data_IF_940916628165
#
_entry.id   IF_940916628165
#
_cell.length_a   1.000
_cell.length_b   1.000
_cell.length_c   1.000
_cell.angle_alpha   90.00
_cell.angle_beta   90.00
_cell.angle_gamma   90.00
#
_symmetry.space_group_name_H-M   'P 1'
#
loop_
_entity.id
_entity.type
_entity.pdbx_description
1 polymer ?
#
# COMPACT_ATOMS: atom_id res chain seq x y z
N UNK A 1 10.49 -7.71 7.58
CA UNK A 1 9.56 -6.88 7.76
C UNK A 1 8.32 -6.74 7.04
N UNK A 2 7.00 -6.92 7.34
CA UNK A 2 5.48 -6.63 7.13
C UNK A 2 5.17 -5.56 6.26
N UNK A 3 4.56 -5.73 5.23
CA UNK A 3 4.31 -4.56 4.40
C UNK A 3 2.80 -5.12 3.61
N UNK A 4 1.88 -3.94 4.96
CA UNK A 4 0.51 -4.20 4.14
C UNK A 4 0.06 -3.57 2.44
N UNK A 5 -0.35 -4.05 1.99
CA UNK A 5 -1.13 -3.97 0.63
C UNK A 5 -2.68 -3.61 0.52
N UNK A 6 -3.15 -2.81 0.85
CA UNK A 6 -4.61 -2.29 0.92
C UNK A 6 -5.08 -2.87 -0.37
N UNK A 7 -5.48 -3.64 -0.68
CA UNK A 7 -6.06 -3.72 -2.55
C UNK A 7 -7.11 -4.74 -2.72
N UNK A 8 -8.28 -4.59 -2.92
CA UNK A 8 -9.00 -6.33 -3.52
C UNK A 8 -8.81 -6.56 -4.44
N UNK A 9 -7.41 -6.28 -5.26
CA UNK A 9 -6.95 -6.72 -6.50
C UNK A 9 -6.59 -8.11 -6.37
N UNK A 10 -6.70 -9.66 -6.38
CA UNK A 10 -6.08 -10.92 -5.63
C UNK A 10 -4.91 -11.04 -7.05
N UNK A 11 -5.03 -10.77 -8.02
CA UNK A 11 -4.15 -11.32 -9.18
C UNK A 11 -2.90 -10.27 -9.24
N UNK A 12 -3.39 -8.77 -8.85
CA UNK A 12 -2.10 -8.04 -9.01
C UNK A 12 -1.18 -8.15 -8.02
N UNK A 13 -2.04 -8.72 -6.65
CA UNK A 13 -1.03 -8.34 -5.41
C UNK A 13 -0.57 -9.64 -5.38
N UNK A 14 -0.94 -11.21 -5.72
CA UNK A 14 -0.24 -12.30 -6.20
C UNK A 14 0.86 -11.60 -7.00
N UNK A 15 1.24 -10.96 -8.11
CA UNK A 15 2.22 -10.45 -9.18
C UNK A 15 3.14 -9.67 -8.36
N UNK A 16 2.32 -8.71 -7.46
CA UNK A 16 3.94 -8.32 -6.58
C UNK A 16 4.41 -8.70 -5.53
N UNK A 17 4.09 -10.04 -4.89
CA UNK A 17 4.35 -10.98 -4.09
C UNK A 17 4.73 -11.66 -4.65
N UNK A 18 4.80 -11.87 -5.84
CA UNK A 18 6.11 -12.87 -6.71
C UNK A 18 7.13 -12.29 -6.85
N UNK A 19 7.03 -11.03 -7.10
CA UNK A 19 8.73 -10.30 -7.85
C UNK A 19 9.55 -9.38 -6.42
N UNK A 20 8.88 -9.45 -5.31
CA UNK A 20 9.40 -9.44 -3.99
C UNK A 20 10.61 -10.29 -3.28
N UNK A 21 11.13 -8.83 -2.84
CA UNK A 21 12.66 -9.53 -2.07
C UNK A 21 11.93 -10.61 -0.94
N UNK A 22 11.46 -11.75 -1.04
CA UNK A 22 10.56 -12.27 0.52
C UNK A 22 11.60 -12.83 1.38
N UNK A 23 13.37 -12.35 1.26
CA UNK A 23 14.11 -12.55 2.17
C UNK A 23 14.10 -12.02 3.30
N UNK A 24 13.49 -10.52 2.62
CA UNK A 24 13.79 -8.86 3.52
C UNK A 24 11.99 -8.93 3.79
N UNK A 25 10.90 -9.25 2.76
CA UNK A 25 9.93 -8.49 2.91
C UNK A 25 8.58 -9.48 2.74
N UNK A 26 7.69 -9.48 3.69
CA UNK A 26 6.36 -10.07 3.10
C UNK A 26 5.13 -8.98 3.50
N UNK A 27 4.73 -9.36 1.98
CA UNK A 27 3.28 -8.74 1.55
C UNK A 27 2.45 -9.08 2.26
N UNK A 28 1.61 -8.68 2.76
CA UNK A 28 0.10 -8.88 3.42
C UNK A 28 -1.20 -8.17 2.55
N UNK A 29 -1.79 -8.97 1.88
CA UNK A 29 -2.64 -8.30 1.24
C UNK A 29 -4.08 -8.04 2.80
N UNK A 30 -4.28 -6.94 2.75
CA UNK A 30 -5.43 -6.39 3.29
C UNK A 30 -6.50 -6.02 2.47
N UNK A 31 -7.77 -6.94 3.18
CA UNK A 31 -9.43 -6.63 2.19
C UNK A 31 -10.50 -5.91 3.32
N UNK A 32 -9.50 -5.61 4.71
CA UNK A 32 -11.21 -5.07 5.45
C UNK A 32 -10.28 -4.38 6.68
N UNK A 33 -11.12 -3.60 7.31
CA UNK A 33 -10.72 -2.96 8.46
C UNK A 33 -9.68 -3.48 9.53
N UNK A 34 -10.77 -4.90 9.83
CA UNK A 34 -10.13 -5.88 10.68
C UNK A 34 -8.82 -6.14 10.40
N UNK A 35 -8.47 -6.69 9.34
CA UNK A 35 -6.97 -7.07 9.27
C UNK A 35 -5.77 -6.24 9.36
N UNK A 36 -6.39 -4.87 8.98
CA UNK A 36 -4.99 -3.37 9.47
C UNK A 36 -5.19 -3.28 10.54
N UNK A 37 -6.32 -3.61 10.99
CA UNK A 37 -6.36 -2.66 12.47
C UNK A 37 -5.48 -4.00 13.53
N UNK A 38 -5.55 -5.48 12.99
CA UNK A 38 -4.62 -6.59 13.38
C UNK A 38 -3.16 -6.09 13.23
N UNK A 39 -2.54 -6.10 12.14
CA UNK A 39 -1.46 -5.85 11.69
C UNK A 39 -0.85 -4.71 12.67
N UNK A 40 -1.21 -3.40 12.13
CA UNK A 40 -1.25 -2.04 12.95
C UNK A 40 -0.98 -2.47 14.33
N UNK A 41 -1.35 -3.78 15.03
CA UNK A 41 -1.31 -3.41 16.76
C UNK A 41 -0.46 -4.88 17.13
N UNK A 42 -0.23 -5.77 16.03
CA UNK A 42 0.64 -6.34 16.67
C UNK A 42 1.93 -6.60 15.80
N UNK A 43 2.02 -5.94 14.85
CA UNK A 43 3.63 -5.92 13.96
C UNK A 43 4.10 -4.70 13.76
N UNK A 44 5.55 -4.30 13.87
CA UNK A 44 5.78 -3.35 13.60
C UNK A 44 5.91 -2.71 12.01
N UNK A 45 5.08 -2.39 12.11
CA UNK A 45 4.98 -1.58 10.21
C UNK A 45 5.35 -0.42 10.15
N UNK A 46 5.94 -0.09 8.85
CA UNK A 46 6.52 1.44 8.90
C UNK A 46 6.60 2.17 7.54
N UNK A 47 6.16 1.15 6.62
CA UNK A 47 5.42 1.26 5.41
C UNK A 47 4.30 0.51 5.14
N UNK A 48 3.34 1.43 3.87
CA UNK A 48 1.72 1.03 3.54
C UNK A 48 1.83 1.16 2.41
N UNK A 49 1.67 -0.11 1.07
CA UNK A 49 0.99 0.36 -0.27
C UNK A 49 -0.39 0.26 -0.08
N UNK A 50 -0.71 1.41 -1.12
CA UNK A 50 -2.76 1.11 -1.07
C UNK A 50 -3.21 2.00 -2.42
N UNK A 51 -3.66 0.82 -2.78
CA UNK A 51 -4.63 1.11 -3.89
C UNK A 51 -5.97 1.45 -3.66
N UNK A 52 -6.01 3.35 -4.97
CA UNK A 52 -6.72 3.91 -4.97
C UNK A 52 -7.98 4.11 -6.31
N UNK A 53 -7.80 2.94 -7.25
CA UNK A 53 -8.79 2.17 -8.08
C UNK A 53 -9.59 1.66 -7.64
N UNK A 54 -10.11 1.46 -5.83
CA UNK A 54 -11.33 1.38 -5.69
C UNK A 54 -11.64 1.76 -4.75
N UNK A 55 -12.80 1.50 -4.00
CA UNK A 55 -12.81 2.70 -2.70
C UNK A 55 -13.13 1.29 -1.00
N UNK A 56 -12.51 1.10 -1.32
CA UNK A 56 -11.95 0.15 -0.18
C UNK A 56 -10.87 0.58 1.07
N UNK A 57 -10.26 1.68 0.21
CA UNK A 57 -9.56 3.14 1.37
C UNK A 57 -10.29 3.46 2.00
N UNK A 58 -11.33 4.06 1.60
CA UNK A 58 -12.62 4.68 1.77
C UNK A 58 -13.32 4.03 3.30
N UNK A 59 -13.81 2.83 2.58
CA UNK A 59 -14.41 1.53 3.26
C UNK A 59 -13.60 1.77 4.61
N UNK A 60 -12.58 1.42 4.65
CA UNK A 60 -12.25 0.98 5.92
C UNK A 60 -11.37 1.95 6.66
N UNK A 61 -11.58 3.45 6.14
CA UNK A 61 -11.66 4.36 6.69
C UNK A 61 -10.24 4.91 7.30
N UNK A 62 -9.00 4.05 6.16
CA UNK A 62 -7.62 3.75 6.58
C UNK A 62 -6.99 5.38 6.88
N UNK A 63 -7.29 6.58 6.48
CA UNK A 63 -6.77 7.52 6.83
C UNK A 63 -6.73 7.20 8.52
N UNK A 64 -8.03 7.41 9.03
CA UNK A 64 -7.93 7.79 10.50
C UNK A 64 -7.00 6.24 11.27
N UNK A 65 -6.63 5.07 10.74
CA UNK A 65 -6.33 4.25 11.35
C UNK A 65 -4.91 4.90 11.66
N UNK A 66 -4.30 5.20 10.25
CA UNK A 66 -3.02 6.03 10.68
C UNK A 66 -2.38 6.62 10.92
N UNK A 67 -3.15 7.71 11.11
CA UNK A 67 -3.40 9.11 11.84
C UNK A 67 -2.29 9.36 13.17
N UNK A 68 -1.31 9.62 13.17
CA UNK A 68 -0.74 10.03 14.24
C UNK A 68 0.20 8.71 14.76
N UNK A 69 0.57 7.67 13.61
CA UNK A 69 1.59 6.61 13.23
C UNK A 69 2.94 6.87 12.36
N UNK A 70 3.75 6.45 12.68
CA UNK A 70 5.01 6.90 11.56
C UNK A 70 4.58 5.40 10.75
N UNK A 71 4.15 5.73 9.66
CA UNK A 71 3.82 5.03 9.06
C UNK A 71 4.69 5.81 7.68
N UNK A 72 5.39 5.60 6.17
CA UNK A 72 4.68 6.18 4.95
C UNK A 72 4.39 4.81 4.06
N UNK A 73 3.45 5.92 3.44
CA UNK A 73 2.53 5.44 2.42
C UNK A 73 2.93 5.69 1.23
N UNK A 74 2.83 4.46 0.21
CA UNK A 74 2.93 4.60 -1.33
C UNK A 74 1.68 4.35 -1.91
N UNK A 75 0.91 5.38 -2.94
CA UNK A 75 -0.02 5.31 -3.47
C UNK A 75 -0.37 4.90 -4.65
N UNK A 76 -1.20 3.60 -5.26
CA UNK A 76 -0.71 3.44 -6.54
C UNK A 76 -2.27 3.94 -7.49
N UNK A 77 -2.52 3.73 -8.85
CA UNK A 77 -3.56 3.66 -9.62
C UNK A 77 -3.20 2.97 -10.85
N UNK A 78 -3.91 2.52 -11.75
CA UNK A 78 -3.62 1.97 -12.86
C UNK A 78 -2.88 2.15 -14.19
N UNK A 79 -2.93 3.60 -14.06
CA UNK A 79 -2.14 4.17 -15.56
C UNK A 79 -2.03 5.82 -14.90
N UNK A 80 -1.95 6.46 -15.71
CA UNK A 80 -1.52 7.92 -15.64
C UNK A 80 -3.42 8.35 -15.30
N UNK A 81 -3.54 8.71 -14.23
CA UNK A 81 -4.66 9.62 -13.80
C UNK A 81 -4.63 10.22 -13.00
N UNK A 82 -4.92 11.62 -13.42
CA UNK A 82 -4.66 13.06 -12.70
C UNK A 82 -5.55 13.05 -11.31
N UNK A 83 -6.73 12.26 -11.15
CA UNK A 83 -7.89 12.41 -10.13
C UNK A 83 -7.22 11.70 -9.68
N UNK A 84 -6.65 10.09 -9.72
CA UNK A 84 -6.97 9.31 -8.73
C UNK A 84 -5.32 9.84 -7.64
N UNK A 85 -4.34 10.25 -8.37
CA UNK A 85 -3.43 10.85 -8.01
C UNK A 85 -3.45 12.03 -7.28
N UNK A 86 -4.20 12.60 -7.41
CA UNK A 86 -4.73 13.80 -6.46
C UNK A 86 -5.52 13.45 -5.38
N UNK A 87 -6.01 12.58 -5.19
CA UNK A 87 -6.54 11.37 -4.15
C UNK A 87 -5.97 11.23 -3.16
N UNK A 88 -4.45 10.39 -4.07
CA UNK A 88 -3.30 9.93 -3.19
C UNK A 88 -2.98 11.08 -2.35
N UNK A 89 -2.71 11.85 -2.95
CA UNK A 89 -1.98 13.22 -2.35
C UNK A 89 -2.63 14.12 -1.36
N UNK A 90 -3.88 14.03 -1.75
CA UNK A 90 -5.13 14.34 -0.64
C UNK A 90 -5.19 13.33 0.32
N UNK A 91 -4.60 11.94 0.33
CA UNK A 91 -5.08 10.96 1.46
C UNK A 91 -3.86 10.97 2.07
N UNK A 92 -2.48 11.85 1.54
CA UNK A 92 -1.25 12.26 3.11
C UNK A 92 -0.16 11.36 2.21
N UNK A 93 -0.06 10.37 1.08
CA UNK A 93 0.58 9.40 0.69
C UNK A 93 1.99 9.78 0.08
N UNK A 94 2.86 9.51 1.20
CA UNK A 94 4.26 10.09 0.61
C UNK A 94 4.81 9.83 -1.05
N UNK A 95 4.27 8.78 -1.16
CA UNK A 95 4.86 8.66 -2.59
C UNK A 95 3.45 8.10 -3.42
N UNK A 96 3.49 8.55 -4.90
CA UNK A 96 2.32 8.45 -6.07
C UNK A 96 3.23 7.61 -7.05
N UNK A 97 2.76 6.57 -7.52
CA UNK A 97 3.18 6.15 -8.70
C UNK A 97 2.15 4.87 -9.23
N UNK A 98 2.07 4.98 -11.05
CA UNK A 98 1.29 3.93 -10.97
C UNK A 98 1.05 2.13 -10.89
N UNK A 99 0.75 1.65 -11.09
CA UNK A 99 0.31 0.07 -10.68
C UNK A 99 1.42 -0.94 -11.82
N UNK A 100 2.05 -0.33 -12.82
CA UNK A 100 2.95 -0.58 -13.78
C UNK A 100 4.07 -0.27 -13.13
N UNK A 101 4.83 0.87 -12.78
CA UNK A 101 5.65 1.80 -12.06
C UNK A 101 5.94 0.94 -10.51
N UNK A 102 4.72 0.29 -10.25
CA UNK A 102 5.12 -0.29 -8.57
C UNK A 102 5.53 -1.18 -8.88
N UNK A 103 4.69 -2.32 -9.71
CA UNK A 103 5.05 -3.61 -9.94
C UNK A 103 6.96 -3.97 -10.37
N UNK A 104 7.11 -2.89 -11.58
CA UNK A 104 8.60 -3.24 -12.36
C UNK A 104 9.71 -2.16 -11.17
N UNK A 105 9.39 -1.62 -10.05
CA UNK A 105 10.51 -1.07 -9.32
C UNK A 105 10.20 -1.48 -8.12
N UNK A 106 9.06 -2.61 -7.34
CA UNK A 106 8.68 -2.73 -6.37
C UNK A 106 9.88 -2.89 -5.25
N UNK A 107 11.02 -3.57 -5.77
CA UNK A 107 12.16 -3.70 -4.43
C UNK A 107 12.58 -2.08 -4.37
N UNK A 108 13.14 -1.34 -5.05
CA UNK A 108 14.16 -0.22 -5.22
C UNK A 108 12.60 0.75 -4.12
N UNK A 109 11.41 0.48 -4.40
CA UNK A 109 11.07 1.59 -3.92
C UNK A 109 10.75 1.28 -2.28
N UNK A 110 10.56 0.11 -2.61
CA UNK A 110 10.11 -0.58 -0.62
C UNK A 110 12.23 -0.30 0.18
N UNK A 111 12.80 -0.78 -0.93
CA UNK A 111 14.09 -0.90 0.11
C UNK A 111 14.89 0.86 0.45
N UNK A 112 14.07 1.71 -0.84
CA UNK A 112 14.44 3.30 -0.12
C UNK A 112 13.01 3.87 0.41
N UNK A 113 11.83 2.99 0.98
CA UNK A 113 11.34 3.61 1.53
C UNK A 113 11.24 3.09 3.23
N UNK A 114 11.70 2.14 3.29
CA UNK A 114 12.22 0.95 4.64
C UNK A 114 12.99 1.99 5.38
#
# INVERSE_FOLDING_TARGET
MIIPVVTKDIMYFSRLKSKINDNKYRLVQIKNRKEIENILSNENCSLLIVDFSDDLVKSIELKDLIKNKDIFSVGYYPHINENLKQNAIKFGTGKQVTRNQLFKNINDIVDELS
#
